data_IF_331686987496
#
_entry.id   IF_331686987496
#
_cell.length_a   1.000
_cell.length_b   1.000
_cell.length_c   1.000
_cell.angle_alpha   90.00
_cell.angle_beta   90.00
_cell.angle_gamma   90.00
#
_symmetry.space_group_name_H-M   'P 1'
#
loop_
_entity.id
_entity.type
_entity.pdbx_description
1 polymer ?
#
# COMPACT_ATOMS: atom_id res chain seq x y z
N UNK A 1 47.07 -30.06 11.11
CA UNK A 1 46.12 -30.50 10.55
C UNK A 1 44.70 -30.13 11.46
N UNK A 2 44.22 -29.61 10.85
CA UNK A 2 42.48 -28.75 10.88
C UNK A 2 41.36 -29.71 10.89
N UNK A 3 40.57 -30.49 12.01
CA UNK A 3 39.44 -31.37 11.32
C UNK A 3 38.67 -30.66 10.55
N UNK A 4 38.31 -31.63 9.40
CA UNK A 4 37.39 -30.70 8.36
C UNK A 4 36.03 -30.26 8.83
N UNK A 5 35.73 -30.43 9.99
CA UNK A 5 34.29 -30.04 10.64
C UNK A 5 34.60 -28.58 11.70
N UNK A 6 35.97 -27.83 11.49
CA UNK A 6 36.10 -26.63 12.11
C UNK A 6 36.28 -25.64 11.24
N UNK A 7 36.33 -24.51 11.64
CA UNK A 7 35.86 -23.60 10.75
C UNK A 7 36.77 -21.65 11.84
N UNK A 8 36.87 -21.08 11.04
CA UNK A 8 37.14 -19.72 11.92
C UNK A 8 36.64 -18.33 10.98
N UNK A 9 37.12 -17.21 11.04
CA UNK A 9 36.64 -16.12 10.11
C UNK A 9 37.43 -16.17 8.56
N UNK A 10 39.12 -16.67 9.03
CA UNK A 10 39.45 -16.28 7.38
C UNK A 10 39.26 -18.17 6.76
N UNK A 11 39.16 -19.30 7.34
CA UNK A 11 38.57 -20.22 6.48
C UNK A 11 37.12 -21.20 6.86
N UNK A 12 36.52 -21.40 5.94
CA UNK A 12 35.06 -21.98 5.98
C UNK A 12 35.60 -23.36 5.55
N UNK A 13 35.64 -23.94 6.53
CA UNK A 13 35.94 -25.65 6.66
C UNK A 13 34.20 -26.63 6.57
N UNK A 14 33.27 -25.38 6.64
CA UNK A 14 31.90 -26.32 7.05
C UNK A 14 31.51 -27.11 6.12
N UNK A 15 30.80 -27.96 5.93
CA UNK A 15 30.26 -29.23 5.05
C UNK A 15 29.03 -28.57 4.48
N UNK A 16 28.11 -29.04 3.41
CA UNK A 16 26.56 -28.34 3.56
C UNK A 16 25.74 -28.89 4.76
N UNK A 17 25.10 -28.21 4.98
CA UNK A 17 23.66 -27.78 6.08
C UNK A 17 24.28 -27.91 7.28
N UNK A 18 25.78 -27.36 7.27
CA UNK A 18 27.04 -26.83 8.13
C UNK A 18 26.84 -25.20 8.33
N UNK A 19 27.02 -24.50 9.11
CA UNK A 19 27.54 -22.82 9.13
C UNK A 19 28.74 -22.99 10.49
N UNK A 20 29.65 -21.98 10.23
CA UNK A 20 30.83 -21.48 10.92
C UNK A 20 30.43 -20.02 11.72
N UNK A 21 30.10 -20.93 13.06
CA UNK A 21 29.95 -19.26 14.01
C UNK A 21 30.56 -18.67 14.42
N UNK A 22 32.12 -18.94 14.05
CA UNK A 22 33.65 -17.84 14.46
C UNK A 22 33.29 -16.59 13.62
N UNK A 23 33.83 -15.73 14.74
CA UNK A 23 34.09 -14.03 14.05
C UNK A 23 35.40 -13.73 14.14
N UNK A 24 36.00 -15.08 15.23
CA UNK A 24 37.60 -15.03 15.00
C UNK A 24 38.54 -15.93 14.60
N UNK A 25 39.79 -15.67 14.62
CA UNK A 25 41.57 -16.45 14.19
C UNK A 25 41.14 -17.78 15.00
N UNK A 26 40.75 -18.20 15.97
CA UNK A 26 40.16 -18.92 16.69
C UNK A 26 39.29 -20.48 15.89
N UNK A 27 39.98 -21.10 16.09
CA UNK A 27 39.01 -22.55 15.53
C UNK A 27 37.94 -22.86 16.41
N UNK A 28 36.51 -22.76 15.80
CA UNK A 28 35.42 -23.88 16.08
C UNK A 28 34.97 -24.94 15.79
N UNK A 29 34.07 -25.26 16.18
CA UNK A 29 33.26 -26.85 15.50
C UNK A 29 31.85 -25.79 14.72
N UNK A 30 31.91 -26.51 13.35
CA UNK A 30 30.61 -25.93 12.78
C UNK A 30 29.23 -26.69 13.48
N UNK A 31 28.39 -25.34 13.33
CA UNK A 31 27.32 -26.18 13.52
C UNK A 31 25.87 -26.45 12.80
N UNK A 32 25.12 -27.67 13.02
CA UNK A 32 23.64 -27.80 12.22
C UNK A 32 23.08 -26.25 11.98
N UNK A 33 22.70 -26.06 10.36
CA UNK A 33 21.48 -25.24 9.60
C UNK A 33 20.76 -24.95 10.26
N UNK A 34 19.85 -23.61 10.78
CA UNK A 34 18.52 -24.20 11.42
C UNK A 34 18.58 -23.94 12.89
N UNK A 35 19.79 -24.47 14.06
CA UNK A 35 19.93 -25.04 15.15
C UNK A 35 20.19 -23.72 16.14
N UNK A 36 19.55 -22.92 16.79
CA UNK A 36 20.37 -22.10 17.45
C UNK A 36 21.57 -21.06 16.80
N UNK A 37 20.86 -20.59 15.10
CA UNK A 37 22.02 -20.00 14.55
C UNK A 37 21.94 -18.83 14.76
N UNK A 38 23.01 -18.04 15.36
CA UNK A 38 23.15 -16.88 15.58
C UNK A 38 22.09 -16.07 14.56
N UNK A 39 21.63 -14.66 14.79
CA UNK A 39 21.32 -13.86 13.58
C UNK A 39 22.47 -13.23 13.03
N UNK A 40 22.49 -13.66 11.38
CA UNK A 40 23.56 -13.62 10.51
C UNK A 40 24.64 -13.95 10.49
N UNK A 41 24.61 -15.31 10.41
CA UNK A 41 25.49 -16.31 10.06
C UNK A 41 24.72 -17.13 8.84
N UNK A 42 25.49 -17.17 7.55
CA UNK A 42 24.95 -17.99 6.41
C UNK A 42 25.56 -19.62 6.49
N UNK A 43 24.53 -20.19 6.34
CA UNK A 43 24.51 -21.77 6.12
C UNK A 43 24.91 -22.08 4.83
N UNK A 44 25.91 -22.99 4.69
CA UNK A 44 26.76 -23.84 3.77
C UNK A 44 25.81 -24.73 2.72
N UNK A 45 24.98 -24.20 1.61
CA UNK A 45 24.58 -25.15 1.07
C UNK A 45 25.30 -25.88 0.36
N UNK A 46 26.53 -25.99 -0.16
CA UNK A 46 27.65 -26.65 -0.93
C UNK A 46 28.75 -26.47 0.05
N UNK A 47 28.96 -27.71 0.42
CA UNK A 47 30.97 -27.93 0.94
C UNK A 47 31.42 -27.19 0.55
N UNK A 48 32.40 -25.78 2.04
CA UNK A 48 32.93 -25.02 2.57
C UNK A 48 32.48 -23.86 1.74
N UNK A 49 31.22 -23.51 1.09
CA UNK A 49 31.14 -22.18 0.48
C UNK A 49 29.27 -22.15 1.54
N UNK A 50 29.54 -20.62 2.17
CA UNK A 50 28.18 -20.40 2.69
C UNK A 50 27.07 -19.71 1.52
N UNK A 51 25.99 -19.74 1.73
CA UNK A 51 25.17 -19.47 0.81
C UNK A 51 24.80 -18.47 1.15
N UNK A 52 24.87 -17.00 0.95
CA UNK A 52 24.56 -15.72 1.67
C UNK A 52 23.33 -15.46 1.69
N UNK A 53 22.47 -15.41 3.30
CA UNK A 53 21.85 -15.11 3.52
C UNK A 53 20.46 -16.29 4.32
N UNK A 54 20.87 -17.53 3.63
CA UNK A 54 20.09 -18.56 3.87
C UNK A 54 20.59 -19.28 5.49
N UNK A 55 19.45 -19.36 5.64
CA UNK A 55 19.22 -19.88 7.46
C UNK A 55 19.28 -21.67 7.26
N UNK A 56 18.60 -22.31 6.43
CA UNK A 56 18.21 -23.71 6.13
C UNK A 56 18.22 -24.04 4.96
N UNK A 57 19.23 -24.98 4.29
CA UNK A 57 19.65 -26.00 3.09
C UNK A 57 18.77 -27.09 3.00
N UNK A 58 18.32 -27.53 2.21
CA UNK A 58 18.32 -29.03 1.65
C UNK A 58 18.77 -29.12 0.11
N UNK A 59 19.48 -30.39 -0.11
CA UNK A 59 19.40 -31.23 -1.49
C UNK A 59 20.54 -30.13 -2.54
N UNK A 60 21.53 -29.16 -1.56
CA UNK A 60 22.26 -28.12 -2.09
C UNK A 60 21.76 -27.39 -2.80
N UNK A 61 20.48 -26.83 -2.14
CA UNK A 61 19.57 -25.48 -2.24
C UNK A 61 19.11 -24.78 -0.85
N UNK A 62 18.89 -23.81 -0.66
CA UNK A 62 18.59 -23.02 0.30
C UNK A 62 16.56 -23.16 0.09
N UNK A 63 16.21 -23.20 0.92
CA UNK A 63 15.17 -23.48 1.12
C UNK A 63 14.70 -22.61 2.81
N UNK A 64 15.25 -21.64 3.36
CA UNK A 64 14.91 -21.09 4.28
C UNK A 64 16.14 -19.71 4.63
N UNK A 65 15.56 -18.57 3.84
CA UNK A 65 16.31 -17.22 4.15
C UNK A 65 16.19 -16.72 5.23
N UNK A 66 17.65 -15.87 5.62
CA UNK A 66 17.11 -14.71 6.76
C UNK A 66 16.50 -13.23 6.02
N UNK A 67 16.03 -12.70 7.21
CA UNK A 67 15.68 -11.31 7.20
C UNK A 67 14.95 -10.62 5.58
N UNK A 68 13.63 -10.87 5.30
CA UNK A 68 12.51 -11.39 4.81
C UNK A 68 13.08 -11.51 3.04
N UNK A 69 13.88 -12.31 2.95
CA UNK A 69 14.28 -12.83 1.99
C UNK A 69 13.60 -13.83 1.54
N UNK A 70 13.89 -14.34 0.03
CA UNK A 70 13.04 -15.21 -0.22
C UNK A 70 13.75 -16.25 -0.89
N UNK A 71 13.49 -17.39 -0.86
CA UNK A 71 14.10 -18.53 -2.33
C UNK A 71 13.79 -18.60 -3.44
N UNK A 72 14.59 -18.19 -4.19
CA UNK A 72 14.59 -17.90 -5.63
C UNK A 72 15.77 -19.00 -6.24
N UNK A 73 15.52 -20.00 -7.52
CA UNK A 73 16.14 -20.77 -7.96
C UNK A 73 17.14 -21.60 -6.71
N UNK A 74 17.33 -21.86 -5.34
CA UNK A 74 18.12 -22.29 -4.49
C UNK A 74 18.48 -21.21 -3.97
N UNK A 75 18.79 -20.09 -4.01
CA UNK A 75 19.58 -18.90 -3.37
C UNK A 75 18.41 -17.67 -2.67
N UNK A 76 18.96 -17.16 -1.75
CA UNK A 76 18.07 -15.94 -1.14
C UNK A 76 18.29 -14.44 -2.06
N UNK A 77 17.45 -13.97 -2.28
CA UNK A 77 17.53 -12.86 -2.94
C UNK A 77 15.94 -12.03 -2.64
N UNK A 78 16.03 -10.70 -2.18
CA UNK A 78 15.03 -9.66 -2.45
C UNK A 78 13.98 -10.05 -3.56
N UNK A 79 12.40 -10.28 -3.17
CA UNK A 79 11.53 -10.48 -4.03
C UNK A 79 11.65 -9.27 -5.01
N UNK A 80 11.69 -9.43 -6.15
CA UNK A 80 11.67 -8.37 -7.07
C UNK A 80 9.85 -8.14 -6.93
N UNK A 81 10.02 -6.67 -6.04
CA UNK A 81 7.88 -6.50 -5.83
C UNK A 81 7.90 -6.67 -7.32
N UNK A 82 8.13 -6.29 -8.56
CA UNK A 82 7.26 -6.62 -9.66
C UNK A 82 6.46 -7.81 -9.65
N UNK A 83 7.00 -8.66 -9.38
CA UNK A 83 6.88 -10.43 -9.32
C UNK A 83 5.58 -10.22 -8.78
N UNK A 84 5.15 -9.47 -8.23
CA UNK A 84 3.90 -9.92 -6.66
C UNK A 84 2.82 -9.46 -7.02
N UNK A 85 2.08 -10.28 -8.01
CA UNK A 85 0.74 -9.65 -8.02
C UNK A 85 0.33 -9.05 -6.72
N UNK A 86 -0.88 -8.35 -7.04
CA UNK A 86 -1.76 -7.67 -5.83
C UNK A 86 -3.09 -6.61 -6.87
N UNK A 87 -4.27 -6.90 -5.72
CA UNK A 87 -5.79 -6.30 -5.63
C UNK A 87 -5.26 -4.90 -4.92
N UNK A 88 -4.50 -4.52 -3.82
CA UNK A 88 -4.70 -3.28 -2.81
C UNK A 88 -3.26 -3.75 -2.22
N UNK A 89 -2.70 -2.75 -1.61
CA UNK A 89 -1.64 -2.67 -0.84
C UNK A 89 -1.27 -3.55 0.52
N UNK A 90 -2.66 -4.05 0.92
CA UNK A 90 -1.91 -4.87 1.74
C UNK A 90 -1.65 -6.04 1.95
N UNK A 91 -1.44 -6.26 0.23
CA UNK A 91 0.15 -7.39 -0.27
C UNK A 91 1.28 -6.72 -0.29
N UNK A 92 1.24 -5.59 -0.72
CA UNK A 92 2.72 -5.31 -0.94
C UNK A 92 3.03 -4.70 0.31
N UNK A 93 2.18 -4.57 1.66
CA UNK A 93 3.40 -4.03 2.86
C UNK A 93 3.17 -5.33 3.30
N UNK A 94 3.26 -6.17 3.36
CA UNK A 94 3.89 -6.94 3.96
C UNK A 94 5.34 -7.41 3.60
N UNK A 95 6.45 -7.30 4.60
CA UNK A 95 7.56 -7.59 4.33
C UNK A 95 8.40 -6.68 3.55
N UNK A 96 7.51 -5.19 3.66
CA UNK A 96 8.73 -4.23 2.94
C UNK A 96 8.65 -4.37 1.62
N UNK A 97 7.62 -4.88 0.79
CA UNK A 97 7.52 -5.13 -0.73
C UNK A 97 6.89 -3.76 -1.22
N UNK A 98 6.46 -2.98 -0.64
CA UNK A 98 6.12 -1.82 -0.85
C UNK A 98 4.44 -1.58 -1.24
N UNK A 99 4.02 -1.03 -1.99
CA UNK A 99 2.43 -0.68 -2.32
C UNK A 99 1.62 -1.31 -3.80
N UNK A 100 1.09 -1.47 -3.76
CA UNK A 100 0.20 -2.12 -5.21
C UNK A 100 0.27 -0.84 -6.40
N UNK A 101 0.91 -1.00 -6.88
CA UNK A 101 0.53 -0.12 -8.56
C UNK A 101 -0.57 -0.59 -9.33
N UNK A 102 -1.46 0.33 -9.24
CA UNK A 102 -2.86 0.40 -9.51
C UNK A 102 -2.31 -0.22 -11.39
N UNK A 103 -1.67 0.27 -12.11
CA UNK A 103 -1.62 0.33 -13.44
C UNK A 103 -0.90 -1.29 -13.91
N UNK A 104 0.21 -1.86 -13.64
CA UNK A 104 0.99 -2.56 -13.22
C UNK A 104 0.22 -4.08 -12.39
N UNK A 105 -0.66 -3.93 -11.75
CA UNK A 105 -1.30 -4.96 -10.41
C UNK A 105 -0.17 -5.46 -9.75
N UNK A 106 1.00 -5.29 -9.65
CA UNK A 106 1.82 -5.90 -9.13
C UNK A 106 2.66 -4.78 -8.12
N UNK A 107 3.57 -5.63 -7.33
CA UNK A 107 3.93 -4.39 -6.03
C UNK A 107 5.34 -3.90 -6.76
N UNK A 108 5.18 -2.49 -6.40
CA UNK A 108 6.36 -1.39 -6.25
C UNK A 108 6.86 -1.02 -4.67
N UNK A 109 8.20 -1.23 -5.04
CA UNK A 109 8.98 -0.20 -4.42
C UNK A 109 8.03 0.84 -3.43
N UNK A 110 8.20 1.59 -2.62
CA UNK A 110 8.03 2.85 -1.85
C UNK A 110 9.65 3.87 -2.32
N UNK A 111 9.17 5.11 -2.45
CA UNK A 111 10.40 5.70 -2.75
C UNK A 111 11.41 6.16 -2.08
N UNK A 112 12.49 6.31 -2.29
CA UNK A 112 13.53 6.93 -1.24
C UNK A 112 13.55 7.34 0.02
N UNK A 113 13.87 6.86 1.27
CA UNK A 113 13.78 7.27 2.69
C UNK A 113 12.13 7.31 2.91
N UNK A 114 11.15 6.11 2.47
CA UNK A 114 10.25 5.97 3.15
C UNK A 114 10.32 4.31 3.24
N UNK A 115 9.87 4.11 4.18
CA UNK A 115 9.85 2.85 4.72
C UNK A 115 8.32 2.53 4.58
N UNK A 116 7.49 2.65 4.60
CA UNK A 116 5.75 2.76 4.65
C UNK A 116 5.30 3.73 3.38
N UNK A 117 4.35 2.91 2.76
CA UNK A 117 3.79 3.96 1.64
C UNK A 117 2.18 3.08 1.17
N UNK A 118 1.63 4.01 0.18
CA UNK A 118 0.48 4.00 -0.30
C UNK A 118 0.32 3.97 -1.65
N UNK A 119 1.35 4.82 -2.20
CA UNK A 119 1.53 4.92 -3.42
C UNK A 119 2.81 5.25 -4.02
N UNK A 120 3.63 5.21 -5.20
CA UNK A 120 5.28 6.02 -5.46
C UNK A 120 5.16 7.50 -5.13
N UNK A 121 4.25 8.41 -4.30
CA UNK A 121 4.71 9.67 -3.95
C UNK A 121 4.22 10.07 -2.29
N UNK A 122 3.04 8.97 -1.89
CA UNK A 122 2.34 8.75 -0.43
C UNK A 122 3.21 7.93 0.36
N UNK A 123 3.79 8.46 1.48
CA UNK A 123 4.55 7.94 2.39
C UNK A 123 3.94 7.79 3.77
N UNK A 124 3.80 6.81 4.61
CA UNK A 124 2.75 6.88 5.77
C UNK A 124 4.01 6.83 7.00
N UNK A 125 4.99 6.44 6.74
CA UNK A 125 6.13 6.14 7.33
C UNK A 125 7.69 6.59 6.56
N UNK A 126 8.29 7.72 6.97
CA UNK A 126 9.41 8.07 6.61
C UNK A 126 10.51 6.47 7.19
N UNK A 127 11.49 6.48 6.52
CA UNK A 127 12.83 5.56 7.15
C UNK A 127 13.46 5.99 8.42
N UNK A 128 13.79 5.41 9.82
CA UNK A 128 14.23 5.91 11.06
C UNK A 128 15.90 5.64 10.42
N UNK A 129 16.75 6.68 10.81
CA UNK A 129 17.95 7.00 10.60
C UNK A 129 18.80 7.92 11.17
N UNK A 130 19.68 8.91 10.74
CA UNK A 130 20.70 9.54 11.57
C UNK A 130 20.05 10.77 10.87
N UNK A 131 18.93 10.74 9.87
CA UNK A 131 18.63 12.71 9.68
C UNK A 131 17.11 11.83 10.12
N UNK A 132 16.19 11.01 10.57
CA UNK A 132 14.89 10.93 11.15
C UNK A 132 13.75 11.69 10.74
N UNK A 133 13.80 11.60 9.15
CA UNK A 133 12.82 12.96 8.65
C UNK A 133 11.36 12.53 9.07
N UNK A 134 11.03 13.66 8.88
CA UNK A 134 9.31 14.02 9.04
C UNK A 134 8.60 13.03 8.43
N UNK A 135 7.00 12.66 8.68
CA UNK A 135 6.39 12.30 7.78
C UNK A 135 5.41 13.56 8.26
N UNK A 136 4.72 13.67 6.75
CA UNK A 136 3.78 14.78 7.22
C UNK A 136 2.57 14.25 6.62
N UNK A 137 1.51 15.14 6.82
CA UNK A 137 -0.10 14.39 6.55
C UNK A 137 -0.34 14.68 5.17
N UNK A 138 0.30 14.92 4.52
CA UNK A 138 0.12 14.70 2.93
C UNK A 138 1.39 13.65 2.14
N UNK A 139 1.47 13.31 3.21
CA UNK A 139 2.31 11.88 2.74
C UNK A 139 4.04 12.01 2.12
N UNK A 140 4.84 13.05 2.64
CA UNK A 140 6.10 13.34 2.43
C UNK A 140 6.73 13.31 3.65
N UNK A 141 8.42 12.89 3.52
CA UNK A 141 9.42 13.05 4.36
C UNK A 141 10.22 14.29 4.03
N UNK A 142 10.19 14.88 5.09
CA UNK A 142 10.96 16.30 4.73
C UNK A 142 11.59 15.92 6.05
N UNK A 143 12.98 17.16 6.31
CA UNK A 143 13.66 17.78 7.75
C UNK A 143 13.14 17.51 8.75
N UNK A 144 13.56 17.02 9.53
CA UNK A 144 13.36 17.53 10.88
C UNK A 144 13.49 18.69 11.58
N UNK A 145 12.99 19.21 12.38
CA UNK A 145 13.38 20.45 13.37
C UNK A 145 13.44 20.01 14.79
N UNK A 146 13.31 20.93 15.89
CA UNK A 146 13.25 20.69 17.35
C UNK A 146 12.30 21.97 17.52
N UNK A 147 11.10 21.09 17.46
CA UNK A 147 9.82 22.22 18.06
C UNK A 147 9.94 22.83 19.50
N UNK A 148 9.54 23.52 20.44
CA UNK A 148 9.45 23.89 21.57
C UNK A 148 7.96 23.43 21.96
N UNK A 149 7.30 22.93 22.93
CA UNK A 149 6.06 22.90 22.85
C UNK A 149 5.19 24.17 22.68
N UNK A 150 3.75 23.69 21.97
CA UNK A 150 2.90 24.52 21.15
C UNK A 150 3.56 24.65 19.58
N UNK A 151 4.84 24.37 19.47
CA UNK A 151 5.15 24.21 17.92
C UNK A 151 5.42 22.92 17.27
N UNK A 152 4.90 22.93 15.94
CA UNK A 152 5.30 21.77 14.78
C UNK A 152 6.63 22.63 14.09
N UNK A 153 7.11 21.38 13.30
CA UNK A 153 8.28 21.43 12.27
C UNK A 153 7.16 22.07 10.52
N UNK A 154 7.33 22.41 10.18
CA UNK A 154 7.22 22.97 8.58
C UNK A 154 8.33 22.82 7.74
N UNK A 155 8.64 21.74 7.12
CA UNK A 155 9.56 21.27 7.08
C UNK A 155 10.83 21.77 7.96
N UNK A 156 12.05 22.22 8.30
CA UNK A 156 13.16 22.74 8.60
C UNK A 156 12.96 23.45 9.71
N UNK A 157 11.46 24.10 10.07
CA UNK A 157 11.35 25.85 11.01
C UNK A 157 10.43 24.68 11.68
N UNK A 158 10.92 25.22 12.66
CA UNK A 158 9.79 25.37 14.18
C UNK A 158 8.47 26.40 13.84
N UNK A 159 7.74 26.10 13.85
CA UNK A 159 5.99 26.94 13.64
C UNK A 159 5.29 27.27 14.50
N UNK A 160 4.62 27.63 15.30
CA UNK A 160 3.43 27.83 16.09
C UNK A 160 2.39 26.85 15.73
N UNK A 161 1.65 25.91 16.57
CA UNK A 161 0.82 25.05 16.07
C UNK A 161 -0.84 25.57 15.92
N UNK A 162 -1.37 25.20 14.92
CA UNK A 162 -2.65 25.77 14.85
C UNK A 162 -3.23 24.67 13.46
N UNK A 163 -4.87 24.77 13.26
CA UNK A 163 -5.28 23.75 12.28
C UNK A 163 -4.88 23.29 11.02
N UNK A 164 -5.22 22.20 10.77
CA UNK A 164 -4.63 21.77 9.67
C UNK A 164 -3.28 21.89 8.97
N UNK A 165 -2.17 21.93 10.27
CA UNK A 165 -1.11 21.79 10.38
C UNK A 165 -0.75 20.65 9.79
N UNK A 166 0.71 20.22 8.93
CA UNK A 166 0.87 19.19 8.41
C UNK A 166 1.99 18.44 9.01
N UNK A 167 2.26 18.07 10.06
CA UNK A 167 2.85 17.39 11.12
C UNK A 167 2.68 17.29 12.21
N UNK A 168 2.87 16.51 13.50
CA UNK A 168 2.33 16.81 14.64
C UNK A 168 2.97 18.29 15.36
N UNK A 169 2.14 18.95 16.34
CA UNK A 169 2.67 19.49 17.32
C UNK A 169 3.13 18.96 18.39
N UNK A 170 4.12 19.47 19.56
CA UNK A 170 4.73 19.36 20.19
C UNK A 170 4.21 19.38 21.56
N UNK A 171 3.17 18.29 21.52
CA UNK A 171 2.05 18.80 22.83
C UNK A 171 2.63 17.64 24.28
N UNK A 172 3.48 17.84 25.07
CA UNK A 172 4.41 17.19 25.62
C UNK A 172 4.93 15.69 25.15
N UNK A 173 4.05 14.65 25.31
CA UNK A 173 4.10 13.55 25.11
C UNK A 173 2.65 13.13 24.22
N UNK A 174 1.77 13.18 24.52
CA UNK A 174 0.58 12.84 23.10
C UNK A 174 1.00 13.23 22.07
N UNK A 175 0.78 12.51 21.57
CA UNK A 175 0.93 12.16 19.79
C UNK A 175 -0.33 13.11 18.79
N UNK A 176 -0.08 13.01 17.11
CA UNK A 176 -0.68 13.50 16.35
C UNK A 176 -1.84 14.90 16.65
N UNK A 177 -0.96 15.75 17.57
CA UNK A 177 -2.12 17.02 17.59
C UNK A 177 -1.85 17.94 16.32
N UNK A 178 -2.93 18.45 16.01
CA UNK A 178 -2.48 19.87 15.17
C UNK A 178 -2.57 21.23 16.39
N UNK A 179 -3.24 20.85 17.51
CA UNK A 179 -3.54 22.25 18.61
C UNK A 179 -2.98 21.06 19.91
N UNK A 180 -2.20 22.28 20.63
CA UNK A 180 -2.25 21.32 22.27
C UNK A 180 -3.25 22.64 23.01
N UNK A 181 -4.03 21.48 23.90
CA UNK A 181 -4.71 21.75 24.56
C UNK A 181 -4.14 22.96 26.32
N UNK A 182 -4.47 24.20 26.26
CA UNK A 182 -3.42 25.11 27.04
C UNK A 182 -4.28 24.97 28.18
N UNK A 183 -5.31 24.30 28.90
CA UNK A 183 -6.04 24.09 29.64
C UNK A 183 -5.29 23.61 30.60
N UNK A 184 -4.57 22.22 30.42
CA UNK A 184 -4.05 21.54 30.85
C UNK A 184 -2.40 21.40 30.78
N UNK A 185 -1.83 22.27 30.37
CA UNK A 185 -0.74 23.08 30.40
C UNK A 185 0.03 21.65 28.87
N UNK A 186 -0.44 21.83 27.86
CA UNK A 186 -0.26 20.85 27.32
C UNK A 186 -0.41 19.08 26.94
N UNK A 187 -0.87 18.64 27.90
CA UNK A 187 -0.93 17.15 27.86
C UNK A 187 -1.54 16.99 27.53
N UNK A 188 -2.94 17.12 26.69
CA UNK A 188 -4.06 16.76 25.66
C UNK A 188 -3.81 17.27 24.29
N UNK A 189 -4.01 16.94 23.21
CA UNK A 189 -4.15 17.47 21.97
C UNK A 189 -5.72 18.38 22.33
N UNK A 190 -5.42 19.64 21.55
CA UNK A 190 -7.03 20.39 21.31
C UNK A 190 -7.40 20.18 20.38
N UNK A 191 -7.01 20.13 18.97
CA UNK A 191 -7.52 19.13 17.70
C UNK A 191 -6.30 17.90 17.20
N UNK A 192 -6.69 17.18 16.50
CA UNK A 192 -6.47 16.05 15.96
C UNK A 192 -5.48 16.36 14.72
N UNK A 193 -4.72 16.00 14.18
CA UNK A 193 -3.94 16.53 12.82
C UNK A 193 -5.49 15.49 11.62
N UNK A 194 -5.36 15.82 10.64
CA UNK A 194 -5.99 15.04 9.64
C UNK A 194 -6.39 13.73 9.46
N UNK A 195 -7.54 13.29 9.76
CA UNK A 195 -8.23 11.47 9.36
C UNK A 195 -8.36 11.38 10.63
N UNK A 196 -7.75 12.21 12.18
CA UNK A 196 -8.12 11.36 13.15
C UNK A 196 -9.23 11.65 13.95
N UNK A 197 -9.80 11.38 14.93
CA UNK A 197 -10.53 11.69 16.36
C UNK A 197 -9.97 11.88 17.12
N UNK A 198 -10.92 13.54 17.88
CA UNK A 198 -10.36 13.62 19.51
C UNK A 198 -11.10 13.08 19.89
N UNK A 199 -10.46 11.95 21.19
CA UNK A 199 -11.26 11.38 21.77
C UNK A 199 -10.34 11.51 23.93
N UNK A 200 -11.51 11.93 24.21
CA UNK A 200 -10.43 12.08 25.77
C UNK A 200 -9.13 13.22 25.73
N UNK A 201 -8.95 14.09 24.80
CA UNK A 201 -7.80 14.56 24.61
C UNK A 201 -6.58 13.55 23.82
N UNK A 202 -7.05 12.98 22.84
CA UNK A 202 -6.11 11.47 22.32
C UNK A 202 -6.63 11.96 21.21
N UNK A 203 -5.09 11.66 19.81
CA UNK A 203 -5.28 11.72 18.54
C UNK A 203 -4.79 10.23 18.22
N UNK A 204 -5.41 9.19 18.56
CA UNK A 204 -4.93 7.81 18.54
C UNK A 204 -5.91 7.09 17.53
N UNK A 205 -7.20 7.50 16.94
CA UNK A 205 -8.42 6.84 16.32
C UNK A 205 -9.02 7.68 15.23
N UNK A 206 -8.44 6.11 14.00
CA UNK A 206 -8.99 7.12 12.55
C UNK A 206 -10.45 7.32 12.65
N UNK A 207 -10.91 8.31 11.76
CA UNK A 207 -12.16 9.06 11.27
C UNK A 207 -12.63 7.81 10.74
N UNK A 208 -14.00 7.50 10.73
CA UNK A 208 -14.25 6.78 10.16
C UNK A 208 -14.39 6.59 7.95
N UNK A 209 -14.00 5.37 7.89
CA UNK A 209 -13.46 5.55 6.45
C UNK A 209 -11.76 5.09 6.33
N UNK A 210 -10.86 5.76 7.38
CA UNK A 210 -9.28 5.52 7.26
C UNK A 210 -9.29 4.17 8.74
N UNK A 211 -8.21 3.86 7.85
CA UNK A 211 -7.04 2.98 8.82
C UNK A 211 -5.97 3.49 9.31
N UNK A 212 -5.24 3.65 10.02
CA UNK A 212 -3.79 3.63 11.01
C UNK A 212 -2.78 2.98 9.72
N UNK A 213 -2.45 3.55 9.09
CA UNK A 213 -1.11 2.79 8.54
C UNK A 213 0.60 4.16 8.89
N UNK A 214 1.47 3.45 9.53
CA UNK A 214 2.40 3.93 10.23
C UNK A 214 2.06 5.30 10.88
N UNK A 215 1.99 6.16 10.50
CA UNK A 215 1.73 7.49 11.54
C UNK A 215 0.26 8.33 11.40
N UNK A 216 0.06 7.86 9.86
CA UNK A 216 -0.99 8.26 8.93
C UNK A 216 -2.48 7.69 9.03
N UNK A 217 -3.71 8.28 9.29
CA UNK A 217 -4.74 8.11 8.78
C UNK A 217 -4.96 7.84 7.45
N UNK A 218 -5.07 6.72 6.41
CA UNK A 218 -5.02 6.75 5.49
C UNK A 218 -6.66 5.76 5.23
N UNK A 219 -7.62 6.59 3.51
CA UNK A 219 -8.24 5.81 3.53
C UNK A 219 -8.52 4.14 3.19
N UNK A 220 -9.66 3.61 3.96
CA UNK A 220 -9.07 2.20 3.91
C UNK A 220 -9.62 1.65 2.52
N UNK A 221 -8.48 0.57 1.57
CA UNK A 221 -8.69 0.24 0.62
C UNK A 221 -9.99 -0.92 0.60
N UNK A 222 -10.69 -0.44 -0.41
CA UNK A 222 -11.90 -1.18 -1.24
C UNK A 222 -11.27 -2.24 -1.66
N UNK A 223 -11.56 -3.42 -1.48
CA UNK A 223 -10.70 -4.28 -2.64
C UNK A 223 -12.06 -4.40 -3.45
N UNK A 224 -11.92 -3.79 -4.92
CA UNK A 224 -12.33 -4.17 -6.09
C UNK A 224 -12.79 -5.20 -6.20
N UNK A 225 -13.75 -5.74 -5.89
CA UNK A 225 -13.77 -7.37 -6.02
C UNK A 225 -14.13 -7.39 -7.62
N UNK A 226 -13.53 -8.44 -8.24
CA UNK A 226 -13.91 -8.84 -9.85
C UNK A 226 -15.40 -9.03 -9.34
N UNK A 227 -15.84 -7.91 -11.25
CA UNK A 227 -17.27 -8.37 -10.69
C UNK A 227 -17.30 -9.38 -11.06
N UNK A 228 -17.66 -10.73 -10.70
CA UNK A 228 -18.31 -12.40 -11.41
C UNK A 228 -19.36 -11.68 -12.34
N UNK A 229 -18.68 -12.17 -13.54
CA UNK A 229 -19.82 -12.25 -14.39
C UNK A 229 -21.28 -12.63 -14.02
N UNK A 230 -22.34 -11.88 -13.79
CA UNK A 230 -23.54 -12.15 -13.42
C UNK A 230 -23.82 -13.44 -14.05
N UNK A 231 -24.01 -14.45 -13.64
CA UNK A 231 -24.82 -15.95 -13.85
C UNK A 231 -25.70 -15.07 -14.92
N UNK A 232 -26.08 -15.82 -16.52
CA UNK A 232 -26.58 -15.73 -17.01
C UNK A 232 -28.41 -16.17 -16.39
N UNK A 233 -28.89 -14.77 -16.66
CA UNK A 233 -30.57 -15.01 -15.92
C UNK A 233 -31.25 -15.67 -16.59
N UNK A 234 -31.40 -17.11 -15.61
CA UNK A 234 -32.15 -18.28 -15.74
C UNK A 234 -33.46 -17.21 -16.00
N UNK A 235 -34.44 -17.71 -17.13
CA UNK A 235 -35.87 -17.74 -17.52
C UNK A 235 -36.29 -18.20 -16.01
N UNK A 236 -37.07 -17.33 -15.44
CA UNK A 236 -38.49 -17.30 -14.76
C UNK A 236 -39.45 -18.15 -15.29
N UNK A 237 -39.85 -18.84 -14.60
CA UNK A 237 -41.00 -20.70 -14.52
C UNK A 237 -42.00 -19.85 -14.43
N UNK A 238 -43.39 -19.49 -15.42
CA UNK A 238 -44.28 -18.79 -14.97
C UNK A 238 -45.10 -19.51 -13.39
N UNK A 239 -45.06 -18.97 -13.12
CA UNK A 239 -45.66 -18.97 -11.25
C UNK A 239 -47.27 -19.55 -11.76
N UNK A 240 -47.81 -20.61 -10.82
CA UNK A 240 -48.94 -20.78 -11.43
C UNK A 240 -50.18 -19.99 -10.09
N UNK A 241 -51.88 -19.45 -11.38
CA UNK A 241 -52.11 -18.35 -10.83
C UNK A 241 -52.43 -19.53 -8.88
N UNK A 242 -52.67 -17.80 -8.23
CA UNK A 242 -53.21 -17.92 -7.48
C UNK A 242 -55.05 -17.99 -7.03
N UNK A 243 -55.56 -18.73 -6.74
CA UNK A 243 -56.73 -19.19 -6.57
C UNK A 243 -57.25 -17.76 -5.07
N UNK A 244 -58.30 -16.96 -5.37
CA UNK A 244 -58.47 -16.36 -4.02
C UNK A 244 -59.49 -17.11 -2.99
N UNK A 245 -59.66 -17.73 -1.60
CA UNK A 245 -59.99 -18.15 -0.90
C UNK A 245 -61.04 -16.67 -0.34
N UNK A 246 -62.20 -17.02 -0.27
CA UNK A 246 -63.07 -15.52 0.00
C UNK A 246 -63.63 -16.40 1.59
N UNK A 247 -63.14 -15.51 2.55
CA UNK A 247 -64.00 -15.49 3.80
C UNK A 247 -63.06 -14.79 5.24
N UNK A 248 -63.01 -12.76 4.72
CA UNK A 248 -63.41 -12.37 6.48
C UNK A 248 -63.75 -11.25 6.38
N UNK A 249 -65.40 -11.43 6.74
CA UNK A 249 -66.40 -10.27 6.92
C UNK A 249 -65.86 -9.46 8.15
N UNK A 250 -66.33 -8.54 7.87
CA UNK A 250 -65.42 -7.07 8.59
C UNK A 250 -66.20 -6.68 10.12
N UNK A 251 -65.53 -5.87 11.01
CA UNK A 251 -66.04 -5.19 12.00
C UNK A 251 -65.28 -3.71 11.60
N UNK A 252 -65.66 -2.99 11.96
CA UNK A 252 -65.40 -1.28 11.74
C UNK A 252 -66.62 -0.51 13.13
N UNK A 253 -66.36 0.45 13.37
CA UNK A 253 -65.30 1.61 13.39
C UNK A 253 -65.22 2.09 14.57
N UNK A 254 -64.16 2.58 15.65
CA UNK A 254 -64.75 3.98 15.67
C UNK A 254 -63.15 4.58 16.12
N UNK A 255 -63.05 5.96 15.59
CA UNK A 255 -62.08 7.46 16.50
C UNK A 255 -60.01 6.95 16.01
N UNK A 256 -59.51 7.08 14.96
CA UNK A 256 -59.22 8.79 14.81
C UNK A 256 -58.03 9.03 15.01
N UNK A 257 -56.86 8.68 14.51
CA UNK A 257 -55.97 10.05 13.24
C UNK A 257 -54.66 10.60 14.43
N UNK A 258 -53.56 10.57 14.24
CA UNK A 258 -52.68 10.62 12.86
C UNK A 258 -51.16 10.46 12.79
N UNK A 259 -50.61 9.32 12.53
CA UNK A 259 -49.07 9.08 12.71
C UNK A 259 -48.83 8.38 11.12
N UNK A 260 -47.98 9.35 10.07
CA UNK A 260 -47.16 9.15 8.78
C UNK A 260 -45.95 9.20 8.97
N UNK A 261 -45.13 7.82 9.86
CA UNK A 261 -44.42 7.16 9.02
C UNK A 261 -44.10 6.77 7.88
N UNK A 262 -43.77 8.00 6.70
CA UNK A 262 -43.55 6.86 4.97
C UNK A 262 -42.01 6.59 4.60
N UNK A 263 -42.46 5.27 4.94
CA UNK A 263 -41.16 4.38 4.02
C UNK A 263 -41.36 4.94 2.45
N UNK A 264 -40.37 5.63 1.77
CA UNK A 264 -40.61 5.34 0.85
C UNK A 264 -39.49 5.00 0.25
N UNK A 265 -39.88 3.64 -0.69
CA UNK A 265 -39.09 2.62 -1.82
C UNK A 265 -38.29 3.37 -2.75
N UNK A 266 -37.32 3.01 -2.57
CA UNK A 266 -36.71 3.60 -4.11
C UNK A 266 -37.28 3.08 -5.27
N UNK A 267 -37.16 4.05 -6.29
CA UNK A 267 -37.67 3.89 -7.96
C UNK A 267 -37.48 5.75 -8.25
N UNK A 268 -37.15 5.58 -9.29
CA UNK A 268 -36.74 6.60 -10.23
C UNK A 268 -35.86 7.87 -10.38
N UNK A 269 -34.74 7.23 -10.80
CA UNK A 269 -33.90 9.09 -11.60
C UNK A 269 -33.93 8.52 -12.77
N UNK A 270 -34.76 8.72 -13.66
CA UNK A 270 -34.80 8.52 -15.21
C UNK A 270 -34.32 10.46 -15.25
N UNK A 271 -33.13 10.80 -16.30
CA UNK A 271 -33.15 12.12 -16.48
C UNK A 271 -31.61 12.16 -16.36
N UNK A 272 -31.15 12.70 -17.91
CA UNK A 272 -29.73 13.66 -18.44
C UNK A 272 -28.68 12.48 -18.80
N UNK A 273 -28.88 11.67 -19.63
CA UNK A 273 -27.20 11.22 -20.35
C UNK A 273 -27.27 11.37 -21.71
N UNK A 274 -28.09 12.52 -22.43
CA UNK A 274 -28.13 12.71 -24.32
C UNK A 274 -26.90 13.72 -24.02
N UNK A 275 -26.25 15.04 -23.05
CA UNK A 275 -25.62 15.50 -23.56
C UNK A 275 -24.12 15.53 -24.20
N UNK A 276 -23.41 14.78 -22.81
CA UNK A 276 -22.02 14.71 -23.09
C UNK A 276 -21.34 13.73 -24.17
N UNK A 277 -22.18 12.75 -25.02
CA UNK A 277 -21.94 11.81 -25.42
C UNK A 277 -21.65 12.45 -27.62
N UNK A 278 -22.48 13.90 -27.17
CA UNK A 278 -22.87 14.75 -28.92
C UNK A 278 -20.98 15.04 -28.85
N UNK A 279 -20.46 15.40 -27.26
CA UNK A 279 -19.37 16.78 -27.12
C UNK A 279 -18.02 15.84 -27.68
N UNK A 280 -18.44 14.55 -27.25
CA UNK A 280 -16.99 13.46 -27.14
C UNK A 280 -17.07 13.05 -28.67
N UNK A 281 -18.15 13.24 -29.63
CA UNK A 281 -17.88 12.63 -31.56
C UNK A 281 -17.39 13.80 -32.05
N UNK A 282 -17.44 14.85 -31.72
CA UNK A 282 -16.88 16.16 -32.29
C UNK A 282 -15.66 16.44 -32.37
N UNK A 283 -14.96 16.28 -31.11
CA UNK A 283 -13.70 16.22 -30.87
C UNK A 283 -12.73 15.46 -31.45
N UNK A 284 -13.21 13.58 -31.35
CA UNK A 284 -12.59 13.09 -32.19
C UNK A 284 -12.29 12.79 -33.36
N UNK A 285 -13.42 13.48 -34.28
CA UNK A 285 -13.37 13.62 -35.44
C UNK A 285 -13.22 14.43 -35.80
N UNK A 286 -12.72 15.80 -35.60
CA UNK A 286 -11.71 16.53 -36.53
C UNK A 286 -10.24 16.63 -35.89
N UNK A 287 -9.71 15.57 -35.12
CA UNK A 287 -7.91 15.52 -35.01
C UNK A 287 -8.06 14.10 -36.02
N UNK A 288 -8.83 13.25 -36.14
CA UNK A 288 -8.36 12.27 -37.60
C UNK A 288 -7.88 13.09 -39.00
N UNK A 289 -9.47 13.84 -39.16
CA UNK A 289 -9.14 14.85 -40.43
C UNK A 289 -8.47 15.59 -40.71
N UNK A 290 -7.88 16.11 -39.10
CA UNK A 290 -6.65 16.82 -39.70
C UNK A 290 -5.27 16.27 -39.88
N UNK A 291 -5.12 15.15 -39.19
CA UNK A 291 -3.56 14.27 -39.57
C UNK A 291 -3.77 13.72 -41.21
N UNK A 292 -5.11 13.03 -41.73
CA UNK A 292 -5.17 12.77 -43.22
C UNK A 292 -4.87 13.91 -44.23
N UNK A 293 -5.33 15.48 -43.95
CA UNK A 293 -4.80 16.22 -44.64
C UNK A 293 -3.56 16.94 -44.50
N UNK A 294 -2.74 16.50 -43.81
CA UNK A 294 -1.14 16.69 -43.81
C UNK A 294 -0.54 16.00 -44.34
N UNK A 295 -0.48 14.35 -44.68
CA UNK A 295 0.09 13.58 -45.19
C UNK A 295 -0.24 13.85 -46.59
N UNK A 296 -1.43 14.45 -47.00
CA UNK A 296 -1.52 15.09 -48.53
C UNK A 296 -0.94 16.08 -49.34
N UNK A 297 -0.30 16.88 -48.30
CA UNK A 297 0.51 17.76 -48.76
C UNK A 297 1.74 17.80 -48.77
N UNK A 298 1.86 16.41 -48.45
CA UNK A 298 3.70 16.37 -48.82
C UNK A 298 4.00 15.38 -49.72
N UNK A 299 3.05 14.67 -50.41
CA UNK A 299 3.07 13.99 -51.94
C UNK A 299 3.54 15.13 -52.96
N UNK A 300 3.75 16.04 -53.70
CA UNK A 300 3.84 16.86 -53.93
C UNK A 300 5.15 17.54 -54.82
N UNK A 301 5.79 16.91 -55.34
CA UNK A 301 7.45 17.58 -55.98
C UNK A 301 7.81 17.35 -55.50
N UNK A 302 8.78 16.59 -56.91
CA UNK A 302 10.16 17.08 -57.88
C UNK A 302 10.29 15.84 -58.75
N UNK A 303 10.18 15.82 -59.63
CA UNK A 303 10.32 15.34 -61.00
C UNK A 303 11.92 15.79 -61.15
N UNK A 304 13.07 14.80 -61.49
CA UNK A 304 14.30 15.24 -62.05
C UNK A 304 14.73 14.63 -62.86
N UNK A 305 14.63 15.26 -64.34
CA UNK A 305 15.20 14.32 -65.75
C UNK A 305 16.57 13.34 -65.52
N UNK A 306 15.97 12.09 -66.70
CA UNK A 306 17.03 11.11 -67.37
C UNK A 306 17.85 12.18 -68.11
N UNK A 307 19.38 11.93 -68.09
CA UNK A 307 20.33 12.56 -68.93
C UNK A 307 21.22 11.24 -69.63
N UNK A 308 20.75 10.75 -70.63
CA UNK A 308 21.75 9.56 -71.60
C UNK A 308 23.11 10.24 -72.43
N UNK A 309 24.40 10.19 -71.78
CA UNK A 309 25.69 10.24 -72.49
C UNK A 309 26.63 9.28 -72.20
#
# INVERSE_FOLDING_TARGET
MVPIEQCNEYENRCRANYLCPSFSSEDTDCILCGQNSPTYVDCNCTDFTPTEECKICKDGACIECFNNLFVNNGKCSQIDPSLIQCATNKKCRYRDLGYCDSKTKTCAKCQEGCDICTSAEFCVQCKSGTAAPLTTTDGKCTATCTPSAGQYCNGSTATTCADGITSACKCQDVANCATCNDTDGGSSCGACLKNLKLDGGKCEVCKDGFEMLGKLCVALETAVEPEDPKPPVEPEKPNPPINPDPSVKPTDPEATEESKNTRLSSGAIVGIVLGVVAVAAVVGGGLAYYFVKKHKKAAGGSATQVQVE
#
